data_IF_846328402650
#
_entry.id   IF_846328402650
#
_cell.length_a   1.000
_cell.length_b   1.000
_cell.length_c   1.000
_cell.angle_alpha   90.00
_cell.angle_beta   90.00
_cell.angle_gamma   90.00
#
_symmetry.space_group_name_H-M   'P 1'
#
loop_
_entity.id
_entity.type
_entity.pdbx_description
1 polymer ?
#
# COMPACT_ATOMS: atom_id res chain seq x y z
N UNK A 1 8.98 71.83 -0.28
CA UNK A 1 7.99 73.04 0.32
C UNK A 1 6.61 72.61 -0.65
N UNK A 2 5.43 71.80 0.05
CA UNK A 2 4.81 72.40 1.30
C UNK A 2 3.42 72.41 0.06
N UNK A 3 2.41 71.99 0.60
CA UNK A 3 1.42 70.65 1.37
C UNK A 3 0.03 70.89 0.66
N UNK A 4 -0.57 70.18 0.11
CA UNK A 4 -2.03 69.58 1.00
C UNK A 4 -2.39 68.13 0.05
N UNK A 5 -2.48 66.94 0.64
CA UNK A 5 -3.80 65.85 0.49
C UNK A 5 -4.51 66.21 1.68
N UNK A 6 -5.69 65.40 1.75
CA UNK A 6 -6.22 64.65 0.96
C UNK A 6 -8.12 64.52 1.37
N UNK A 7 -8.72 63.86 0.61
CA UNK A 7 -10.57 63.60 1.01
C UNK A 7 -10.58 62.02 0.36
N UNK A 8 -10.53 61.38 1.21
CA UNK A 8 -11.64 60.14 1.17
C UNK A 8 -13.40 59.86 0.59
N UNK A 9 -13.38 58.97 -0.16
CA UNK A 9 -15.04 58.61 -0.33
C UNK A 9 -15.27 57.03 1.10
N UNK A 10 -16.18 56.86 1.77
CA UNK A 10 -16.31 55.99 2.89
C UNK A 10 -16.49 54.66 2.82
N UNK A 11 -16.13 54.15 4.35
CA UNK A 11 -16.44 52.32 4.18
C UNK A 11 -17.66 52.46 4.92
N UNK A 12 -18.03 51.19 4.46
CA UNK A 12 -19.54 50.17 5.78
C UNK A 12 -20.98 50.53 5.10
N UNK A 13 -21.24 49.17 5.29
CA UNK A 13 -22.72 48.94 5.46
C UNK A 13 -22.71 47.56 5.06
N UNK A 14 -22.13 46.17 5.71
CA UNK A 14 -23.63 45.78 6.43
C UNK A 14 -24.27 44.21 5.75
N UNK A 15 -24.12 43.64 5.85
CA UNK A 15 -25.02 42.33 5.35
C UNK A 15 -26.29 42.77 5.83
N UNK A 16 -27.33 42.69 4.54
CA UNK A 16 -29.11 42.68 4.66
C UNK A 16 -29.13 41.07 4.34
N UNK A 17 -29.85 39.98 5.68
CA UNK A 17 -30.67 39.11 5.93
C UNK A 17 -31.38 39.48 5.48
N UNK A 18 -32.25 38.04 4.54
CA UNK A 18 -33.05 37.42 4.53
C UNK A 18 -33.59 36.64 5.05
N UNK A 19 -34.81 37.32 5.89
CA UNK A 19 -35.79 36.68 6.96
C UNK A 19 -36.57 35.81 5.92
N UNK A 20 -37.02 34.60 6.61
CA UNK A 20 -38.22 33.86 5.56
C UNK A 20 -38.50 32.88 6.99
N UNK A 21 -40.15 33.11 7.30
CA UNK A 21 -40.93 32.78 8.07
C UNK A 21 -40.68 31.32 8.91
N UNK A 22 -41.14 30.91 10.45
CA UNK A 22 -41.40 30.02 10.97
C UNK A 22 -42.87 29.62 10.51
N UNK A 23 -42.60 27.99 10.68
CA UNK A 23 -43.54 26.85 10.68
C UNK A 23 -43.21 25.70 11.45
N UNK A 24 -43.47 25.47 12.42
CA UNK A 24 -43.10 24.06 13.23
C UNK A 24 -44.81 23.27 13.32
N UNK A 25 -45.00 22.24 13.19
CA UNK A 25 -44.78 21.55 14.18
C UNK A 25 -44.47 20.57 15.07
N UNK A 26 -45.30 20.62 16.35
CA UNK A 26 -44.13 19.59 17.56
C UNK A 26 -44.73 18.41 16.76
N UNK A 27 -43.77 17.32 17.71
CA UNK A 27 -43.51 16.05 17.67
C UNK A 27 -42.58 14.88 18.99
N UNK A 28 -43.34 14.67 19.82
CA UNK A 28 -42.97 14.15 20.91
C UNK A 28 -42.22 12.61 20.57
N UNK A 29 -40.89 12.78 21.51
CA UNK A 29 -39.78 11.62 21.93
C UNK A 29 -40.37 10.80 22.78
N UNK A 30 -40.62 8.97 22.35
CA UNK A 30 -40.89 8.36 23.35
C UNK A 30 -39.17 7.99 23.77
N UNK A 31 -39.17 8.45 25.42
CA UNK A 31 -38.17 8.01 26.19
C UNK A 31 -37.76 6.34 26.11
N UNK A 32 -36.49 5.70 26.17
CA UNK A 32 -35.98 4.57 26.17
C UNK A 32 -35.91 3.86 27.58
N UNK A 33 -36.21 3.03 28.14
CA UNK A 33 -36.37 2.41 29.44
C UNK A 33 -35.02 1.94 29.28
N UNK A 34 -34.42 2.04 30.02
CA UNK A 34 -32.68 0.55 30.55
C UNK A 34 -33.35 -0.14 31.70
N UNK A 35 -32.91 -1.38 31.33
CA UNK A 35 -32.97 -3.18 31.89
C UNK A 35 -31.86 -3.83 30.95
N UNK A 36 -31.58 -5.21 31.51
CA UNK A 36 -30.84 -5.30 32.50
C UNK A 36 -30.12 -6.18 32.28
N UNK A 37 -29.25 -6.78 32.85
CA UNK A 37 -27.93 -7.92 33.44
C UNK A 37 -29.25 -9.45 33.31
N UNK A 38 -28.25 -10.19 32.97
CA UNK A 38 -28.82 -12.04 33.10
C UNK A 38 -30.08 -12.63 32.41
N UNK A 39 -29.48 -13.80 31.73
CA UNK A 39 -29.13 -15.08 31.93
C UNK A 39 -28.94 -15.87 30.73
N UNK A 40 -28.37 -16.54 30.68
CA UNK A 40 -28.23 -18.45 30.33
C UNK A 40 -28.81 -18.93 29.33
N UNK A 41 -28.82 -19.97 28.67
CA UNK A 41 -27.95 -20.72 27.86
C UNK A 41 -28.88 -21.84 26.70
N UNK A 42 -27.80 -22.59 26.30
CA UNK A 42 -28.21 -23.82 25.48
C UNK A 42 -28.67 -23.29 24.25
N UNK A 43 -27.24 -24.69 23.81
CA UNK A 43 -27.49 -25.69 22.36
C UNK A 43 -28.64 -25.24 21.20
N UNK A 44 -27.83 -25.66 19.96
CA UNK A 44 -26.80 -26.43 19.26
C UNK A 44 -26.93 -25.89 17.49
N UNK A 45 -25.77 -26.35 16.75
CA UNK A 45 -25.50 -25.80 15.38
C UNK A 45 -25.96 -26.34 14.07
N UNK A 46 -26.40 -25.75 12.93
CA UNK A 46 -26.31 -26.38 11.97
C UNK A 46 -25.15 -26.39 10.79
N UNK A 47 -24.59 -27.78 11.04
CA UNK A 47 -23.84 -28.18 9.40
C UNK A 47 -24.67 -27.51 8.01
N UNK A 48 -23.27 -26.77 7.36
CA UNK A 48 -23.41 -26.95 6.06
C UNK A 48 -22.14 -26.08 5.16
N UNK A 49 -21.08 -26.60 4.95
CA UNK A 49 -20.09 -26.02 3.97
C UNK A 49 -21.07 -25.70 2.64
N UNK A 50 -20.18 -24.65 1.84
CA UNK A 50 -19.99 -25.06 0.55
C UNK A 50 -18.47 -24.65 0.29
N UNK A 51 -17.62 -25.56 -0.39
CA UNK A 51 -16.29 -25.41 -0.52
C UNK A 51 -16.03 -24.51 -1.84
N UNK A 52 -14.82 -23.96 -2.08
CA UNK A 52 -14.23 -23.13 -2.77
C UNK A 52 -14.48 -21.32 -2.28
N UNK A 53 -12.97 -21.36 -1.02
CA UNK A 53 -12.71 -19.71 -1.47
C UNK A 53 -10.77 -20.11 -0.92
N UNK A 54 -10.24 -19.47 -1.04
CA UNK A 54 -8.61 -19.29 -0.93
C UNK A 54 -8.68 -19.27 0.90
N UNK A 55 -7.80 -20.30 1.40
CA UNK A 55 -7.64 -20.55 3.13
C UNK A 55 -6.45 -19.01 3.35
N UNK A 56 -7.25 -17.73 3.30
CA UNK A 56 -6.80 -16.62 3.97
C UNK A 56 -7.06 -16.98 5.40
N UNK A 57 -5.45 -17.38 6.13
CA UNK A 57 -5.34 -17.09 7.59
C UNK A 57 -4.95 -15.97 7.78
N UNK A 58 -6.05 -15.20 9.13
CA UNK A 58 -5.64 -13.96 9.37
C UNK A 58 -5.02 -14.57 10.97
N UNK A 59 -3.82 -13.64 10.91
CA UNK A 59 -3.10 -13.49 12.16
C UNK A 59 -2.46 -14.44 12.96
N UNK A 60 -1.35 -14.40 13.12
CA UNK A 60 0.04 -14.66 14.54
C UNK A 60 1.16 -14.00 13.71
N UNK A 61 1.59 -13.52 12.67
CA UNK A 61 3.32 -12.62 12.78
C UNK A 61 3.92 -11.07 13.17
N UNK A 62 3.07 -11.52 14.65
CA UNK A 62 3.49 -10.02 15.31
C UNK A 62 2.88 -9.91 16.75
N UNK A 63 4.43 -10.94 17.80
CA UNK A 63 4.42 -10.73 19.30
C UNK A 63 6.36 -9.98 19.22
N UNK A 64 6.14 -9.24 19.72
CA UNK A 64 7.94 -8.53 19.76
C UNK A 64 8.54 -9.37 20.63
N UNK A 65 9.98 -9.71 19.74
CA UNK A 65 10.74 -10.69 19.71
C UNK A 65 12.02 -9.71 21.06
N UNK A 66 11.96 -9.96 21.90
CA UNK A 66 13.05 -9.88 22.94
C UNK A 66 13.94 -11.34 23.19
N UNK A 67 15.30 -11.46 22.48
CA UNK A 67 15.97 -12.54 22.88
C UNK A 67 16.41 -12.99 23.97
N UNK A 68 15.44 -13.97 25.03
CA UNK A 68 15.77 -14.58 26.10
C UNK A 68 15.23 -15.63 26.40
N UNK A 69 16.11 -16.54 26.12
CA UNK A 69 15.77 -18.19 26.59
C UNK A 69 14.69 -18.67 27.18
N UNK A 70 14.45 -19.76 25.71
CA UNK A 70 14.06 -20.83 26.31
C UNK A 70 15.28 -21.77 24.96
N UNK A 71 15.76 -22.63 25.36
CA UNK A 71 16.89 -23.61 24.57
C UNK A 71 16.11 -24.55 22.94
N UNK A 72 16.26 -24.27 22.41
CA UNK A 72 16.14 -25.11 21.30
C UNK A 72 17.19 -25.15 20.57
N UNK A 73 18.04 -26.53 20.67
CA UNK A 73 19.41 -26.88 20.16
C UNK A 73 18.94 -26.05 18.79
N UNK A 74 20.23 -25.94 17.67
CA UNK A 74 20.49 -25.34 16.37
C UNK A 74 19.60 -26.56 16.15
N UNK A 75 18.51 -26.57 15.05
CA UNK A 75 18.03 -27.41 13.77
C UNK A 75 19.28 -27.30 13.21
N UNK A 76 20.37 -28.07 12.80
CA UNK A 76 20.96 -28.14 11.52
C UNK A 76 19.91 -27.56 10.52
N UNK A 77 21.27 -26.55 10.14
CA UNK A 77 21.23 -26.21 8.49
C UNK A 77 21.41 -27.51 8.33
N UNK A 78 19.97 -28.03 7.12
CA UNK A 78 19.72 -28.52 6.28
C UNK A 78 20.57 -28.03 5.10
N UNK A 79 21.81 -28.27 5.28
CA UNK A 79 22.94 -27.97 3.91
C UNK A 79 22.59 -29.16 3.03
N UNK A 80 21.48 -29.26 2.23
CA UNK A 80 21.25 -30.01 1.21
C UNK A 80 21.99 -30.32 0.17
N UNK A 81 23.76 -29.66 0.23
CA UNK A 81 25.14 -29.57 -0.75
C UNK A 81 24.63 -29.08 -1.71
N UNK A 82 23.15 -28.21 -1.88
CA UNK A 82 23.33 -27.18 -2.82
C UNK A 82 23.01 -26.38 -2.83
N UNK A 83 24.41 -25.39 -3.58
CA UNK A 83 24.64 -23.64 -3.50
C UNK A 83 23.93 -23.32 -4.49
N UNK A 84 22.81 -22.55 -4.01
CA UNK A 84 22.43 -21.00 -5.34
C UNK A 84 22.68 -20.53 -5.11
N UNK A 85 23.11 -19.31 -5.67
CA UNK A 85 23.06 -18.04 -6.15
C UNK A 85 22.24 -16.86 -6.41
N UNK A 86 21.18 -17.05 -5.71
CA UNK A 86 20.15 -16.14 -6.50
C UNK A 86 20.54 -14.79 -6.97
N UNK A 87 20.25 -14.35 -8.08
CA UNK A 87 20.09 -12.98 -8.77
C UNK A 87 19.00 -12.40 -9.17
N UNK A 88 18.55 -11.17 -9.13
CA UNK A 88 17.40 -10.90 -9.16
C UNK A 88 17.45 -9.41 -10.13
N UNK A 89 17.20 -9.30 -11.25
CA UNK A 89 16.81 -8.19 -12.01
C UNK A 89 15.48 -7.35 -12.25
N UNK A 90 15.59 -6.08 -11.79
CA UNK A 90 14.08 -5.19 -11.61
C UNK A 90 13.93 -5.28 -13.46
N UNK A 91 12.64 -5.54 -14.09
CA UNK A 91 11.92 -4.87 -15.28
C UNK A 91 11.79 -4.35 -14.89
N UNK A 92 11.31 -3.50 -16.80
CA UNK A 92 11.72 -1.82 -16.83
C UNK A 92 12.20 -1.04 -16.07
N UNK A 93 13.04 -1.48 -15.82
CA UNK A 93 13.73 -0.28 -14.47
C UNK A 93 14.16 1.01 -15.15
N UNK A 94 14.21 1.42 -16.37
CA UNK A 94 14.18 2.68 -17.06
C UNK A 94 12.96 3.49 -16.65
N UNK A 95 11.50 2.90 -16.77
CA UNK A 95 10.73 3.63 -16.44
C UNK A 95 10.84 3.49 -14.86
N UNK A 96 10.97 2.60 -14.14
CA UNK A 96 11.40 3.02 -12.61
C UNK A 96 12.04 4.30 -12.17
N UNK A 97 13.56 4.62 -12.89
CA UNK A 97 14.60 5.73 -12.89
C UNK A 97 13.68 6.73 -13.29
N UNK A 98 12.62 7.00 -14.49
CA UNK A 98 12.29 7.97 -14.85
C UNK A 98 10.95 8.41 -13.74
N UNK A 99 10.65 7.36 -13.13
CA UNK A 99 9.55 8.10 -11.72
C UNK A 99 10.37 8.17 -10.46
N UNK A 100 11.62 7.87 -9.92
CA UNK A 100 12.22 8.21 -9.13
C UNK A 100 12.96 9.62 -8.99
N UNK A 101 13.29 9.95 -10.81
CA UNK A 101 13.99 11.22 -10.78
C UNK A 101 13.15 12.23 -10.68
N UNK A 102 11.62 12.39 -10.40
CA UNK A 102 10.57 12.95 -10.29
C UNK A 102 9.86 12.85 -8.44
N UNK A 103 10.51 11.65 -7.87
CA UNK A 103 9.89 11.25 -6.55
C UNK A 103 8.80 10.47 -6.79
N UNK A 104 8.64 9.08 -6.84
CA UNK A 104 7.67 8.48 -6.91
C UNK A 104 6.60 8.33 -6.14
N UNK A 105 5.29 8.41 -6.55
CA UNK A 105 4.74 8.55 -6.04
C UNK A 105 3.43 7.19 -6.05
N UNK A 106 2.67 6.63 -5.19
CA UNK A 106 2.08 5.64 -4.95
C UNK A 106 0.36 6.10 -4.62
N UNK A 107 -0.68 6.44 -4.86
CA UNK A 107 -1.24 6.58 -4.98
C UNK A 107 -2.55 4.91 -3.62
N UNK A 108 -2.42 5.89 -2.74
CA UNK A 108 -3.91 4.37 -1.48
C UNK A 108 -4.70 4.93 -1.44
N UNK A 109 -5.65 3.70 -1.52
CA UNK A 109 -7.07 4.43 -1.10
C UNK A 109 -7.66 2.73 -0.47
N UNK A 110 -8.71 3.33 0.51
CA UNK A 110 -9.69 2.47 1.52
C UNK A 110 -9.72 1.30 0.45
N UNK A 111 -10.45 0.66 -0.27
CA UNK A 111 -10.44 -0.10 -1.28
C UNK A 111 -8.99 -1.15 -1.77
N UNK A 112 -8.19 -0.42 -1.07
CA UNK A 112 -6.72 -0.81 -2.16
C UNK A 112 -6.53 -0.76 -3.28
N UNK A 113 -5.31 0.01 -3.70
CA UNK A 113 -4.65 0.31 -5.01
C UNK A 113 -3.73 -0.27 -5.54
N UNK A 114 -3.52 -0.70 -6.63
CA UNK A 114 -2.66 -1.47 -7.43
C UNK A 114 -1.17 -0.49 -7.70
N UNK A 115 -0.09 -0.76 -7.35
CA UNK A 115 0.90 0.05 -7.65
C UNK A 115 0.97 0.04 -9.42
N UNK A 116 1.60 1.51 -9.68
CA UNK A 116 2.32 1.61 -11.22
C UNK A 116 3.62 2.38 -10.97
N UNK A 117 4.57 1.97 -11.33
CA UNK A 117 5.16 1.00 -12.25
C UNK A 117 4.89 -0.39 -11.30
N UNK A 118 4.00 -1.37 -12.14
CA UNK A 118 4.05 -2.84 -11.40
C UNK A 118 5.52 -3.60 -11.20
N UNK A 119 6.08 -3.76 -10.20
CA UNK A 119 6.68 -4.30 -9.70
C UNK A 119 6.90 -6.00 -9.90
N UNK A 120 8.32 -5.80 -10.94
CA UNK A 120 8.07 -7.02 -11.69
C UNK A 120 10.07 -7.27 -12.04
N UNK A 121 10.04 -8.65 -11.51
CA UNK A 121 11.53 -9.09 -11.55
C UNK A 121 11.66 -10.41 -12.44
N UNK A 122 12.89 -10.54 -12.93
CA UNK A 122 13.51 -12.09 -13.58
C UNK A 122 14.59 -12.63 -12.26
N UNK A 123 14.11 -13.94 -11.47
CA UNK A 123 15.11 -14.37 -11.00
C UNK A 123 15.87 -15.39 -11.56
N UNK A 124 17.20 -15.51 -11.64
CA UNK A 124 18.38 -16.72 -12.03
C UNK A 124 19.06 -17.05 -10.74
N UNK A 125 19.93 -18.14 -11.31
CA UNK A 125 21.01 -19.05 -9.74
C UNK A 125 19.86 -19.53 -8.89
N UNK A 126 18.89 -20.10 -9.28
CA UNK A 126 18.03 -21.18 -8.50
C UNK A 126 18.47 -22.35 -8.50
N UNK A 127 18.07 -23.13 -7.38
CA UNK A 127 17.83 -24.88 -7.70
C UNK A 127 17.05 -25.37 -8.25
N UNK A 128 16.65 -25.41 -9.67
CA UNK A 128 15.82 -25.86 -10.64
C UNK A 128 14.79 -27.15 -10.10
N UNK A 129 15.48 -28.02 -8.98
CA UNK A 129 14.28 -29.09 -8.17
C UNK A 129 14.35 -28.52 -7.02
N UNK A 130 14.39 -27.87 -6.05
CA UNK A 130 14.03 -27.25 -5.06
C UNK A 130 12.71 -26.28 -5.59
N UNK A 131 12.09 -25.83 -4.15
CA UNK A 131 11.00 -25.64 -4.30
C UNK A 131 11.25 -24.13 -3.43
N UNK A 132 10.68 -22.82 -3.70
CA UNK A 132 10.47 -21.32 -3.47
C UNK A 132 9.54 -21.24 -3.06
N UNK A 133 9.55 -19.97 -1.82
CA UNK A 133 8.65 -19.25 -2.14
C UNK A 133 8.93 -17.68 -2.61
N UNK A 134 8.05 -17.03 -3.20
CA UNK A 134 8.31 -15.34 -3.53
C UNK A 134 7.56 -14.73 -3.11
N UNK A 135 8.06 -13.87 -2.33
CA UNK A 135 7.38 -12.99 -1.65
C UNK A 135 7.73 -11.05 -1.77
N UNK A 136 6.90 -10.35 -1.25
CA UNK A 136 7.33 -9.17 -1.09
C UNK A 136 6.75 -8.35 0.27
N UNK A 137 7.33 -7.45 0.65
CA UNK A 137 6.99 -6.68 1.92
C UNK A 137 7.28 -5.27 1.20
N UNK A 138 6.50 -4.26 2.31
CA UNK A 138 7.01 -2.84 1.80
C UNK A 138 7.43 -2.11 3.18
N UNK A 139 8.28 -1.86 3.70
CA UNK A 139 9.01 -0.75 5.03
C UNK A 139 8.98 0.52 4.45
N UNK A 140 9.38 1.58 6.08
CA UNK A 140 9.15 2.48 5.87
C UNK A 140 10.40 2.46 5.79
N UNK A 141 10.95 3.87 4.49
CA UNK A 141 11.99 4.28 3.94
C UNK A 141 13.50 4.83 4.96
N UNK A 142 12.33 5.74 5.98
CA UNK A 142 12.86 7.13 6.92
C UNK A 142 11.36 7.28 7.87
N UNK A 143 11.88 7.52 9.10
CA UNK A 143 11.22 7.83 10.21
C UNK A 143 10.49 9.83 10.04
N UNK A 144 10.28 9.95 8.47
CA UNK A 144 10.00 11.01 8.32
C UNK A 144 8.59 11.19 7.72
N UNK A 145 7.35 12.69 8.33
CA UNK A 145 6.66 13.02 7.20
C UNK A 145 6.68 13.47 6.67
N UNK A 146 6.43 13.94 5.22
CA UNK A 146 6.38 14.43 4.42
C UNK A 146 5.32 15.44 3.96
N UNK A 147 5.79 16.34 3.13
CA UNK A 147 4.56 17.23 2.30
C UNK A 147 5.29 17.91 1.11
N UNK A 148 4.16 18.40 0.20
CA UNK A 148 4.98 18.61 -1.13
C UNK A 148 4.60 20.52 -1.33
N UNK A 149 5.61 21.07 -1.22
CA UNK A 149 5.66 22.80 -1.16
C UNK A 149 6.27 22.88 -2.48
N UNK A 150 5.73 23.95 -2.76
CA UNK A 150 7.08 24.69 -3.97
C UNK A 150 7.73 23.71 -5.01
N UNK A 151 6.98 22.96 -5.40
CA UNK A 151 7.50 21.67 -6.61
C UNK A 151 8.78 21.01 -5.90
N UNK A 152 8.56 20.63 -4.86
CA UNK A 152 9.80 19.47 -4.14
C UNK A 152 8.60 19.19 -3.09
N UNK A 153 9.27 18.47 -2.30
CA UNK A 153 8.89 17.24 -1.49
C UNK A 153 9.93 17.60 0.13
N UNK A 154 9.52 18.00 1.13
CA UNK A 154 9.85 18.56 2.27
C UNK A 154 9.86 17.30 3.35
N UNK A 155 10.19 17.22 4.30
CA UNK A 155 10.22 17.12 5.39
C UNK A 155 9.46 17.87 6.10
N UNK A 156 8.04 17.45 6.65
CA UNK A 156 6.93 18.29 8.01
C UNK A 156 7.17 18.03 9.09
N UNK A 157 8.04 16.87 9.68
CA UNK A 157 7.68 16.30 10.81
C UNK A 157 8.51 14.98 11.11
N UNK A 158 7.91 14.03 12.31
CA UNK A 158 8.03 12.76 12.57
C UNK A 158 7.34 11.95 11.82
N UNK A 159 7.33 11.13 11.32
CA UNK A 159 6.80 9.68 10.92
C UNK A 159 5.55 9.01 11.62
N UNK A 160 4.66 9.09 11.73
CA UNK A 160 3.61 8.33 12.52
C UNK A 160 3.89 7.01 12.58
N UNK A 161 3.24 6.39 13.47
CA UNK A 161 3.62 4.90 14.27
C UNK A 161 3.57 3.89 12.85
N UNK A 162 4.44 3.12 12.60
CA UNK A 162 4.42 2.05 11.75
C UNK A 162 2.94 1.15 11.33
N UNK A 163 2.46 1.25 10.87
CA UNK A 163 1.42 -0.27 10.59
C UNK A 163 2.26 -1.23 10.22
N UNK A 164 1.41 -2.43 11.08
CA UNK A 164 1.79 -3.80 11.34
C UNK A 164 2.28 -4.59 9.86
N UNK A 165 3.21 -5.10 9.73
CA UNK A 165 4.08 -5.27 8.66
C UNK A 165 3.27 -6.52 8.04
N UNK A 166 2.89 -6.52 6.45
CA UNK A 166 1.91 -7.09 5.78
C UNK A 166 2.76 -7.98 4.97
N UNK A 167 3.36 -9.13 4.94
CA UNK A 167 3.66 -9.85 3.63
C UNK A 167 3.09 -9.95 2.58
N UNK A 168 3.64 -9.98 1.39
CA UNK A 168 2.48 -10.31 -0.18
C UNK A 168 3.04 -11.32 -0.66
N UNK A 169 2.59 -12.83 -0.35
CA UNK A 169 3.04 -14.38 -1.39
C UNK A 169 2.40 -13.94 -2.17
N UNK A 170 3.48 -14.43 -3.17
CA UNK A 170 2.87 -14.19 -4.95
C UNK A 170 2.52 -15.28 -5.16
N UNK A 171 1.05 -15.08 -5.45
CA UNK A 171 0.08 -16.49 -6.04
C UNK A 171 0.73 -17.89 -6.38
N UNK A 172 1.65 -18.09 -7.29
CA UNK A 172 2.16 -19.35 -7.90
C UNK A 172 3.39 -19.62 -6.64
N UNK A 173 3.37 -19.07 -6.11
CA UNK A 173 4.42 -19.89 -4.56
C UNK A 173 3.61 -21.48 -3.45
N UNK A 174 3.96 -22.26 -3.23
CA UNK A 174 5.69 -22.44 -3.26
C UNK A 174 5.61 -22.92 -4.93
N UNK A 175 6.84 -23.23 -5.81
CA UNK A 175 6.80 -23.15 -6.69
C UNK A 175 8.47 -23.88 -7.25
N UNK A 176 8.41 -24.43 -8.13
CA UNK A 176 10.06 -25.05 -8.35
C UNK A 176 10.77 -23.68 -8.45
N UNK A 177 12.43 -23.79 -8.51
CA UNK A 177 13.36 -22.74 -9.26
C UNK A 177 13.19 -22.88 -10.93
N UNK A 178 13.46 -24.01 -11.13
CA UNK A 178 12.77 -23.97 -12.66
C UNK A 178 12.02 -23.48 -13.14
N UNK A 179 10.48 -23.56 -12.63
CA UNK A 179 9.59 -22.35 -12.69
C UNK A 179 9.44 -21.21 -13.06
N UNK A 180 9.95 -20.82 -11.34
CA UNK A 180 10.13 -19.13 -11.47
C UNK A 180 11.48 -18.04 -12.30
N UNK A 181 12.28 -19.48 -13.05
CA UNK A 181 13.15 -18.53 -14.00
C UNK A 181 12.48 -18.31 -15.19
N UNK A 182 11.66 -19.49 -15.43
CA UNK A 182 11.19 -19.45 -16.71
C UNK A 182 10.25 -18.63 -17.10
N UNK A 183 10.17 -17.13 -16.80
CA UNK A 183 9.18 -16.28 -16.58
C UNK A 183 9.39 -14.78 -15.99
N UNK A 184 9.09 -14.03 -16.56
CA UNK A 184 8.64 -12.74 -15.35
C UNK A 184 8.01 -12.38 -14.24
N UNK A 185 8.46 -12.94 -12.34
CA UNK A 185 7.79 -12.77 -11.80
C UNK A 185 6.88 -11.45 -11.38
N UNK A 186 5.65 -11.48 -11.45
CA UNK A 186 4.79 -9.97 -11.59
C UNK A 186 3.73 -9.95 -10.12
N UNK A 187 4.30 -8.80 -9.11
CA UNK A 187 3.68 -8.23 -8.19
C UNK A 187 2.30 -7.65 -8.20
N UNK A 188 1.90 -7.62 -9.57
CA UNK A 188 1.03 -6.33 -10.47
C UNK A 188 -0.48 -6.83 -9.32
N UNK A 189 -1.00 -7.52 -8.56
CA UNK A 189 -2.11 -7.91 -8.18
C UNK A 189 -2.07 -7.06 -6.44
N UNK A 190 -0.89 -6.73 -6.21
CA UNK A 190 -0.51 -6.50 -4.43
C UNK A 190 -1.10 -4.69 -4.76
N UNK A 191 -1.79 -4.76 -3.73
CA UNK A 191 -2.90 -3.55 -3.58
C UNK A 191 -2.19 -3.08 -2.20
N UNK A 192 -2.05 -1.49 -2.39
CA UNK A 192 -1.54 -0.63 -0.95
C UNK A 192 -2.86 0.11 -0.45
N UNK A 193 -3.09 0.21 0.41
CA UNK A 193 -4.52 1.08 1.38
C UNK A 193 -3.74 2.07 2.38
N UNK A 194 -4.88 2.94 2.72
CA UNK A 194 -5.16 3.40 4.10
C UNK A 194 -5.67 2.82 4.98
N UNK A 195 -6.65 1.63 4.86
CA UNK A 195 -8.04 1.08 5.99
C UNK A 195 -7.11 0.76 6.79
N UNK A 196 -6.56 0.80 8.09
CA UNK A 196 -6.12 0.74 8.89
C UNK A 196 -6.85 -0.86 9.59
N UNK A 197 -7.73 -0.86 9.59
CA UNK A 197 -9.30 -1.94 9.99
C UNK A 197 -8.79 -2.53 8.79
N UNK A 198 -8.69 -2.82 7.63
CA UNK A 198 -8.49 -3.68 6.18
C UNK A 198 -9.02 -5.21 7.22
N UNK A 199 -9.65 -5.97 6.58
CA UNK A 199 -9.78 -7.34 6.70
C UNK A 199 -9.58 -7.85 5.26
N UNK A 200 -8.97 -7.24 3.99
CA UNK A 200 -8.54 -7.93 3.41
C UNK A 200 -6.58 -7.93 3.56
N UNK A 201 -6.01 -8.50 3.11
CA UNK A 201 -4.46 -8.67 3.14
C UNK A 201 -3.73 -7.68 2.22
N UNK A 202 -4.16 -6.57 2.06
CA UNK A 202 -3.48 -5.48 1.36
C UNK A 202 -2.56 -4.74 2.48
N UNK A 203 -1.68 -3.99 1.84
CA UNK A 203 -0.36 -3.46 2.80
C UNK A 203 -0.93 -2.29 3.13
N UNK A 204 -0.87 -2.53 4.56
CA UNK A 204 -1.33 -0.80 4.74
C UNK A 204 -0.43 0.01 5.01
N UNK A 205 -0.52 1.22 4.64
CA UNK A 205 0.93 2.54 4.33
C UNK A 205 0.03 3.99 5.19
N UNK A 206 0.72 4.69 5.64
CA UNK A 206 0.29 5.80 6.04
C UNK A 206 1.02 6.64 5.04
N UNK A 207 -0.36 7.64 4.68
CA UNK A 207 -0.49 8.79 3.08
C UNK A 207 1.16 9.38 4.05
N UNK A 208 1.79 10.21 2.80
CA UNK A 208 2.94 11.61 2.92
C UNK A 208 3.77 10.87 4.00
N UNK A 209 4.28 9.39 3.65
CA UNK A 209 5.24 8.57 3.89
C UNK A 209 6.00 8.06 2.97
N UNK A 210 7.88 7.54 3.27
CA UNK A 210 8.26 7.34 2.26
C UNK A 210 8.74 5.58 2.27
N UNK A 211 8.53 4.84 1.53
CA UNK A 211 8.57 3.72 1.77
C UNK A 211 9.44 3.03 0.53
N UNK A 212 10.04 1.66 1.01
CA UNK A 212 11.03 0.50 0.21
C UNK A 212 10.05 -0.71 -0.17
N UNK A 213 10.13 -0.85 -1.43
CA UNK A 213 9.42 -2.11 -1.43
C UNK A 213 10.69 -3.15 -1.37
N UNK A 214 10.47 -4.36 -1.03
CA UNK A 214 11.40 -5.52 -1.17
C UNK A 214 11.08 -6.63 -1.43
N UNK A 215 11.47 -7.57 -2.28
CA UNK A 215 11.78 -8.56 -2.58
C UNK A 215 12.17 -9.68 -2.21
N UNK A 216 11.89 -10.59 -1.92
CA UNK A 216 12.12 -11.53 -0.75
C UNK A 216 12.45 -13.01 -1.49
N UNK A 217 13.47 -13.76 -1.33
CA UNK A 217 13.29 -15.65 -2.19
C UNK A 217 14.05 -16.38 -1.00
N UNK A 218 12.66 -17.11 -0.72
CA UNK A 218 12.80 -17.88 0.43
C UNK A 218 12.83 -19.86 -0.10
N UNK A 219 13.92 -20.02 0.09
CA UNK A 219 14.08 -21.69 -0.02
C UNK A 219 12.60 -22.80 0.92
N UNK A 220 11.85 -23.21 0.20
CA UNK A 220 10.82 -23.85 1.05
C UNK A 220 9.69 -24.57 0.44
N UNK A 221 9.55 -25.37 0.84
CA UNK A 221 8.07 -26.18 0.06
C UNK A 221 6.78 -25.55 0.37
N UNK A 222 7.02 -25.12 1.77
CA UNK A 222 5.60 -25.43 2.49
C UNK A 222 5.84 -23.44 3.34
N UNK A 223 4.62 -23.39 3.22
CA UNK A 223 4.38 -21.40 3.15
C UNK A 223 4.54 -21.65 5.21
N UNK A 224 4.43 -22.61 5.66
CA UNK A 224 3.84 -22.54 7.05
C UNK A 224 5.43 -22.51 7.62
N UNK A 225 6.63 -23.18 6.99
CA UNK A 225 7.86 -23.25 7.61
C UNK A 225 8.38 -21.71 7.08
N UNK A 226 7.85 -20.65 6.56
CA UNK A 226 8.40 -19.33 6.29
C UNK A 226 9.25 -18.63 8.16
N UNK A 227 7.97 -18.79 8.81
CA UNK A 227 8.69 -18.37 10.39
C UNK A 227 10.14 -18.84 10.40
N UNK A 228 10.61 -19.86 10.14
CA UNK A 228 11.84 -20.75 10.48
C UNK A 228 12.84 -20.75 9.25
N UNK A 229 12.81 -20.37 8.06
CA UNK A 229 13.53 -20.37 7.15
C UNK A 229 14.05 -18.50 6.88
N UNK A 230 15.61 -19.08 6.46
CA UNK A 230 16.06 -17.81 6.01
C UNK A 230 15.71 -16.87 4.69
N UNK A 231 15.92 -16.08 4.81
CA UNK A 231 15.20 -14.84 3.91
C UNK A 231 16.22 -14.28 2.55
N UNK A 232 15.86 -14.23 1.51
CA UNK A 232 17.03 -13.72 1.11
C UNK A 232 16.27 -12.53 0.63
N UNK A 233 16.90 -11.25 0.65
CA UNK A 233 16.36 -10.21 0.33
C UNK A 233 16.78 -9.58 -0.96
N UNK A 234 16.31 -8.92 -1.58
CA UNK A 234 16.60 -8.23 -2.56
C UNK A 234 15.77 -6.01 -2.61
N UNK A 235 17.00 -5.67 -2.54
CA UNK A 235 16.30 -3.85 -2.74
C UNK A 235 16.69 -3.19 -4.11
N UNK A 236 15.84 -2.39 -4.79
CA UNK A 236 16.04 -1.83 -5.71
C UNK A 236 15.65 -0.66 -5.47
N UNK A 237 16.55 0.17 -5.24
CA UNK A 237 16.29 2.12 -4.63
C UNK A 237 15.48 2.78 -5.31
N UNK A 238 15.80 2.37 -6.51
CA UNK A 238 15.18 3.32 -7.44
C UNK A 238 13.57 2.67 -7.47
N UNK A 239 12.84 2.01 -6.51
CA UNK A 239 11.70 1.31 -6.67
C UNK A 239 11.17 2.18 -5.06
N UNK A 240 11.50 2.94 -4.77
CA UNK A 240 11.33 3.93 -3.38
C UNK A 240 10.04 4.68 -4.15
N UNK A 241 9.36 4.87 -3.02
CA UNK A 241 8.13 6.07 -3.26
C UNK A 241 7.95 7.00 -1.93
N UNK A 242 6.87 7.52 -2.36
CA UNK A 242 6.35 8.20 -1.12
C UNK A 242 4.68 7.93 -1.34
N UNK A 243 4.17 7.18 -0.20
CA UNK A 243 2.28 6.96 -0.53
C UNK A 243 1.87 8.42 -0.18
N UNK A 244 0.50 8.39 -1.31
CA UNK A 244 -0.07 9.65 -0.74
C UNK A 244 -1.46 8.92 -1.35
N UNK A 245 -2.86 10.08 -0.90
CA UNK A 245 -4.14 9.92 -1.36
C UNK A 245 -4.03 10.17 -2.22
N UNK A 246 -4.01 11.13 -2.92
CA UNK A 246 -4.35 12.10 -4.27
C UNK A 246 -2.25 12.49 -4.85
N UNK A 247 -2.51 12.21 -6.15
CA UNK A 247 -0.98 13.07 -6.65
C UNK A 247 -0.72 14.18 -6.28
N UNK A 248 0.84 14.50 -5.87
CA UNK A 248 1.17 15.91 -5.55
C UNK A 248 1.87 16.56 -6.73
N UNK A 249 2.95 15.95 -7.22
CA UNK A 249 3.60 16.41 -8.69
C UNK A 249 2.91 16.11 -9.87
N UNK A 250 2.17 17.19 -10.70
CA UNK A 250 1.46 17.21 -11.51
C UNK A 250 2.62 16.16 -12.63
N UNK A 251 4.00 16.31 -12.77
CA UNK A 251 4.65 15.56 -13.58
C UNK A 251 5.25 13.94 -13.09
N UNK A 252 4.59 13.50 -12.36
CA UNK A 252 4.53 12.07 -12.04
C UNK A 252 2.95 11.59 -12.86
N UNK A 253 1.78 12.82 -12.22
CA UNK A 253 0.63 12.20 -12.82
C UNK A 253 0.52 12.09 -14.42
N UNK A 254 1.32 13.07 -15.01
CA UNK A 254 1.57 12.92 -16.40
C UNK A 254 2.27 11.72 -17.00
N UNK A 255 3.10 11.65 -16.20
CA UNK A 255 4.01 10.39 -16.44
C UNK A 255 3.18 9.15 -16.15
N UNK A 256 2.37 9.07 -15.47
CA UNK A 256 1.21 8.02 -15.06
C UNK A 256 0.62 7.87 -16.39
N UNK A 257 -0.12 8.98 -16.65
CA UNK A 257 -1.18 9.27 -17.92
C UNK A 257 -0.38 8.39 -18.83
N UNK A 258 0.64 8.64 -19.50
CA UNK A 258 1.38 8.51 -20.65
C UNK A 258 1.85 6.30 -20.69
N UNK A 259 2.04 6.65 -19.44
CA UNK A 259 3.02 5.33 -19.28
C UNK A 259 1.05 3.94 -18.85
N UNK A 260 0.69 4.41 -17.90
CA UNK A 260 -0.21 3.04 -18.04
C UNK A 260 -1.41 3.12 -19.09
N UNK A 261 -1.44 1.92 -18.89
CA UNK A 261 -2.60 1.14 -19.99
C UNK A 261 -3.68 1.23 -19.66
N UNK A 262 -3.99 1.48 -18.23
CA UNK A 262 -5.57 2.01 -17.67
C UNK A 262 -5.61 3.19 -17.76
N UNK A 263 -4.71 4.33 -17.82
CA UNK A 263 -4.92 5.71 -17.88
C UNK A 263 -5.16 6.29 -18.88
N UNK A 264 -5.18 5.22 -20.69
CA UNK A 264 -4.75 5.84 -21.51
C UNK A 264 -5.54 7.04 -22.36
N UNK A 265 -7.36 6.97 -21.76
CA UNK A 265 -8.34 7.62 -21.81
C UNK A 265 -8.08 9.34 -21.63
N UNK A 266 -6.92 9.47 -20.65
CA UNK A 266 -7.00 10.88 -20.34
C UNK A 266 -5.35 11.15 -21.05
N UNK A 267 -4.42 10.38 -21.51
CA UNK A 267 -3.58 10.55 -22.78
C UNK A 267 -4.28 11.67 -23.63
N UNK A 268 -4.34 13.00 -23.71
CA UNK A 268 -4.71 14.22 -24.52
C UNK A 268 -4.58 13.55 -26.03
N UNK A 269 -6.43 13.10 -26.55
CA UNK A 269 -6.63 13.44 -27.65
C UNK A 269 -6.15 13.98 -28.34
N UNK A 270 -5.39 14.16 -29.44
CA UNK A 270 -5.02 15.06 -30.04
C UNK A 270 -5.55 15.09 -31.22
N UNK A 271 -6.79 16.11 -31.26
CA UNK A 271 -7.58 16.32 -32.36
C UNK A 271 -8.99 15.83 -32.41
N UNK A 272 -9.43 16.50 -31.92
CA UNK A 272 -11.42 15.97 -31.84
C UNK A 272 -12.18 17.50 -31.50
N UNK A 273 -11.58 18.70 -31.89
CA UNK A 273 -12.57 19.82 -32.67
C UNK A 273 -13.61 19.02 -33.31
N UNK A 274 -14.55 18.31 -32.86
CA UNK A 274 -15.88 18.19 -33.64
C UNK A 274 -16.43 19.12 -33.95
N UNK A 275 -16.35 19.74 -34.95
CA UNK A 275 -16.70 20.49 -36.14
C UNK A 275 -18.00 20.32 -36.26
N UNK A 276 -19.30 20.83 -35.48
CA UNK A 276 -20.68 21.13 -35.19
C UNK A 276 -20.80 21.64 -36.80
N UNK A 277 -21.23 20.53 -37.77
CA UNK A 277 -22.06 20.59 -38.74
C UNK A 277 -23.46 20.75 -38.68
#
# INVERSE_FOLDING_TARGET
MTLDSPFLPPSGMAFHTQLYPYGFPHNTYPATPLMDYRTNSFLTPPTSYPLFGPMIYPHCLTKDYSPSAYGLGPEAEENDGVKDDPEVTLESKELWDRFHALGTEMVITKSGRRMFPAFKVRVSGLDKKAKYILLMDIVAADDCRYKFHNSRWVVAGKADPEMPKRMYIHPDSPSTGEQWMQKVVSFHKLKITNNISNKHSHTILNSMHKYQPRFHVVKADDITKLPFKKFRTFTFDETDFIAVTAYQNQKITKLKIDHNPFAKGFRESGGSKRLKR
#
